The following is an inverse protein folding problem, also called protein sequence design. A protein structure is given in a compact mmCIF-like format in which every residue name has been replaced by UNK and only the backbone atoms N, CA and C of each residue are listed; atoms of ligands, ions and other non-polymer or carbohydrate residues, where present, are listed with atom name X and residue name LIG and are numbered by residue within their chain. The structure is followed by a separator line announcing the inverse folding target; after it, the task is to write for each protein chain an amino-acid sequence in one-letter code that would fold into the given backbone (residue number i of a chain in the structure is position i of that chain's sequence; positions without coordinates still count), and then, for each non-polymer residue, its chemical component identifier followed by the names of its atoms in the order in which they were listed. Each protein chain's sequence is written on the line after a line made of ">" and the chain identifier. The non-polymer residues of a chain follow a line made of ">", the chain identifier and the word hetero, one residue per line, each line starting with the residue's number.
data_IF_687629763151
#
_entry.id   IF_687629763151
#
_cell.length_a   1.000
_cell.length_b   1.000
_cell.length_c   1.000
_cell.angle_alpha   90.00
_cell.angle_beta   90.00
_cell.angle_gamma   90.00
#
_symmetry.space_group_name_H-M   'P 1'
#
loop_
_entity.id
_entity.type
_entity.pdbx_description
1 polymer ?
#
# COMPACT_ATOMS: atom_id res chain seq x y z
N UNK A 1 -6.51 5.67 -19.06
CA UNK A 1 -6.60 4.76 -18.97
C UNK A 1 -7.58 3.99 -17.54
N UNK A 2 -8.57 4.40 -18.22
CA UNK A 2 -9.86 3.64 -17.08
C UNK A 2 -9.91 2.49 -16.13
N UNK A 3 -9.86 2.00 -15.01
CA UNK A 3 -9.96 0.64 -14.31
C UNK A 3 -11.37 0.16 -14.25
N UNK A 4 -11.40 -1.11 -15.12
CA UNK A 4 -12.89 -1.43 -15.23
C UNK A 4 -13.33 -1.78 -13.28
N UNK A 5 -14.36 -1.89 -13.68
CA UNK A 5 -15.34 -2.14 -12.53
C UNK A 5 -15.27 -2.79 -11.42
N UNK A 6 -15.23 -4.32 -12.66
CA UNK A 6 -14.61 -5.60 -12.15
C UNK A 6 -13.39 -5.75 -11.32
N UNK A 7 -12.35 -4.77 -11.30
CA UNK A 7 -11.25 -4.16 -10.53
C UNK A 7 -11.27 -3.66 -9.11
N UNK A 8 -12.45 -3.38 -9.23
CA UNK A 8 -13.02 -3.03 -7.40
C UNK A 8 -13.00 -3.93 -6.54
N UNK A 9 -11.75 -4.02 -5.51
CA UNK A 9 -12.11 -4.93 -4.64
C UNK A 9 -12.92 -5.60 -4.19
N UNK A 10 -13.44 -6.91 -4.55
CA UNK A 10 -14.32 -7.86 -4.11
C UNK A 10 -13.51 -8.98 -3.31
N UNK A 11 -14.74 -9.39 -2.31
CA UNK A 11 -14.64 -10.96 -1.73
C UNK A 11 -13.86 -10.81 -0.33
N UNK A 12 -14.06 -10.36 1.17
CA UNK A 12 -13.87 -9.64 2.47
C UNK A 12 -13.43 -11.71 2.60
N UNK A 13 -12.16 -11.66 3.62
CA UNK A 13 -11.43 -12.35 4.79
C UNK A 13 -12.20 -11.55 5.98
N UNK A 14 -12.69 -12.69 6.94
CA UNK A 14 -13.24 -12.41 7.79
C UNK A 14 -12.49 -11.92 8.67
N UNK A 15 -12.33 -10.52 9.38
CA UNK A 15 -11.90 -9.92 10.77
C UNK A 15 -12.31 -10.57 12.20
N UNK A 16 -11.30 -11.09 12.56
CA UNK A 16 -11.93 -11.13 14.09
C UNK A 16 -12.23 -10.25 14.94
N UNK A 17 -13.09 -9.86 15.75
CA UNK A 17 -13.43 -8.87 16.34
C UNK A 17 -12.10 -8.17 17.42
N UNK A 18 -12.63 -6.84 17.52
CA UNK A 18 -10.76 -6.50 18.53
C UNK A 18 -11.49 -6.56 20.17
N UNK A 19 -10.45 -7.42 20.73
CA UNK A 19 -10.72 -7.29 22.24
C UNK A 19 -10.07 -5.87 22.78
N UNK A 20 -11.08 -5.82 23.46
CA UNK A 20 -11.18 -3.91 24.41
C UNK A 20 -9.87 -3.16 24.13
N UNK A 21 -10.59 -1.44 24.36
CA UNK A 21 -9.72 -0.65 24.55
C UNK A 21 -9.10 -0.58 25.22
N UNK A 22 -7.92 0.01 24.87
CA UNK A 22 -6.86 0.57 26.69
C UNK A 22 -6.87 1.76 26.01
N UNK A 23 -6.15 2.73 26.66
CA UNK A 23 -5.39 3.66 26.63
C UNK A 23 -5.48 4.59 25.43
N UNK A 24 -5.76 5.40 24.69
CA UNK A 24 -5.83 5.96 23.80
C UNK A 24 -4.15 7.16 24.08
N UNK A 25 -2.99 6.71 23.69
CA UNK A 25 -1.86 7.67 23.55
C UNK A 25 -2.26 7.70 21.67
N UNK A 26 -2.33 9.02 21.65
CA UNK A 26 -3.05 9.32 20.38
C UNK A 26 -1.21 8.81 19.36
N UNK A 27 -1.67 7.93 18.51
CA UNK A 27 -0.50 7.52 17.75
C UNK A 27 0.03 8.69 16.95
N UNK A 28 1.27 9.60 16.35
CA UNK A 28 1.85 10.21 16.04
C UNK A 28 1.62 10.33 14.71
N UNK A 29 0.25 10.25 13.84
CA UNK A 29 0.36 10.15 12.04
C UNK A 29 1.65 10.68 11.70
N UNK A 30 2.02 9.97 11.00
CA UNK A 30 3.47 10.69 10.29
C UNK A 30 2.87 11.34 8.94
N UNK A 31 3.19 12.76 8.80
CA UNK A 31 2.90 13.82 7.54
C UNK A 31 3.75 13.39 6.51
N UNK A 32 3.12 13.71 5.05
CA UNK A 32 3.93 13.92 4.20
C UNK A 32 5.37 14.21 4.18
N UNK A 33 5.48 15.34 5.16
CA UNK A 33 6.58 16.66 4.82
C UNK A 33 7.39 15.57 5.60
N UNK A 34 7.34 14.82 6.85
CA UNK A 34 7.88 14.33 7.43
C UNK A 34 8.68 13.14 7.14
N UNK A 35 7.79 12.19 6.24
CA UNK A 35 8.27 10.89 5.23
C UNK A 35 9.34 12.01 3.86
N UNK A 36 8.99 13.17 3.64
CA UNK A 36 9.73 13.32 2.63
C UNK A 36 11.16 13.64 2.87
N UNK A 37 11.10 14.67 4.27
CA UNK A 37 12.33 14.92 4.78
C UNK A 37 13.42 13.88 5.49
N UNK A 38 12.97 12.81 5.94
CA UNK A 38 13.70 11.59 6.22
C UNK A 38 14.05 10.92 5.84
N UNK A 39 13.11 10.39 4.23
CA UNK A 39 13.89 9.54 2.87
C UNK A 39 14.82 10.93 2.46
N UNK A 40 14.85 12.03 1.79
CA UNK A 40 16.26 12.89 1.66
C UNK A 40 17.42 12.83 2.46
N UNK A 41 17.16 12.46 3.79
CA UNK A 41 18.07 12.45 4.69
C UNK A 41 19.33 10.83 4.39
N UNK A 42 18.55 10.14 4.07
CA UNK A 42 19.04 8.57 3.65
C UNK A 42 19.46 8.63 1.89
N UNK A 43 18.84 9.59 0.98
CA UNK A 43 19.80 9.54 0.26
C UNK A 43 21.33 10.13 -0.05
N UNK A 44 21.84 9.76 -1.93
CA UNK A 44 23.09 10.23 -1.48
C UNK A 44 23.14 11.37 -2.40
N UNK A 45 23.98 12.23 -2.10
CA UNK A 45 24.24 13.80 -2.70
C UNK A 45 24.04 14.03 -4.17
N UNK A 46 24.32 12.73 -4.92
CA UNK A 46 24.26 13.08 -6.47
C UNK A 46 23.15 12.01 -6.83
N UNK A 47 21.98 11.77 -5.71
CA UNK A 47 20.65 11.43 -6.64
C UNK A 47 20.13 12.36 -7.29
N UNK A 48 19.52 11.72 -8.33
CA UNK A 48 18.27 12.35 -9.42
C UNK A 48 16.84 12.73 -8.83
N UNK A 49 16.22 13.74 -9.60
CA UNK A 49 15.05 13.70 -9.02
C UNK A 49 13.83 12.54 -9.81
N UNK A 50 14.44 11.62 -10.44
CA UNK A 50 13.94 10.12 -10.51
C UNK A 50 13.95 9.37 -9.86
N UNK A 51 15.19 9.53 -9.03
CA UNK A 51 15.39 8.64 -7.71
C UNK A 51 14.37 9.16 -6.51
N UNK A 52 14.59 10.32 -6.24
CA UNK A 52 14.18 10.84 -5.35
C UNK A 52 11.97 10.22 -5.89
N UNK A 53 11.65 10.58 -6.89
CA UNK A 53 10.25 9.90 -7.29
C UNK A 53 10.35 8.77 -7.40
N UNK A 54 11.16 7.98 -7.71
CA UNK A 54 10.96 6.33 -7.29
C UNK A 54 10.87 5.85 -6.36
N UNK A 55 11.71 6.40 -4.95
CA UNK A 55 11.71 6.14 -3.27
C UNK A 55 10.31 6.50 -3.01
N UNK A 56 9.97 7.91 -3.82
CA UNK A 56 8.41 8.11 -2.79
C UNK A 56 6.95 6.87 -3.33
N UNK A 57 7.02 6.95 -4.72
CA UNK A 57 6.36 6.01 -5.15
C UNK A 57 6.30 4.81 -4.84
N UNK A 58 7.30 4.58 -4.21
CA UNK A 58 7.56 2.80 -3.76
C UNK A 58 7.22 2.83 -2.27
N UNK A 59 7.46 4.02 -1.33
CA UNK A 59 7.16 3.91 -0.26
C UNK A 59 5.99 4.42 0.10
N UNK A 60 4.59 4.95 -1.28
CA UNK A 60 3.24 5.08 -1.26
C UNK A 60 2.44 3.83 -1.37
N UNK A 61 3.55 3.27 -2.48
CA UNK A 61 2.69 1.83 -3.06
C UNK A 61 2.66 0.61 -1.88
N UNK A 62 3.96 0.60 -0.54
CA UNK A 62 3.74 0.18 0.29
C UNK A 62 3.02 -0.24 1.12
N UNK A 63 3.14 1.48 1.44
CA UNK A 63 1.94 1.77 3.06
C UNK A 63 0.28 1.41 2.04
N UNK A 64 0.31 1.64 1.40
CA UNK A 64 -1.35 1.72 0.58
C UNK A 64 -1.61 0.06 0.45
N UNK A 65 -0.70 -0.76 0.11
CA UNK A 65 -0.80 -2.44 -0.03
C UNK A 65 -0.59 -2.92 1.41
N UNK A 66 -0.22 -2.13 2.31
CA UNK A 66 -0.48 -2.30 4.12
C UNK A 66 -2.27 -2.44 4.46
N UNK A 67 -2.68 -0.83 4.31
CA UNK A 67 -3.59 -0.73 4.48
C UNK A 67 -4.89 -1.13 3.35
N UNK A 68 -4.60 -1.95 2.65
CA UNK A 68 -5.30 -2.72 1.81
C UNK A 68 -5.24 -3.95 2.43
N UNK A 69 -4.51 -4.32 3.39
CA UNK A 69 -4.44 -5.86 3.71
C UNK A 69 -5.34 -5.25 4.58
N UNK A 70 -5.10 -4.75 5.58
CA UNK A 70 -5.63 -4.42 6.94
C UNK A 70 -7.35 -4.09 6.56
N UNK A 71 -7.51 -3.68 5.76
CA UNK A 71 -9.06 -3.31 5.05
C UNK A 71 -9.49 -4.23 4.67
N UNK A 72 -9.16 -5.89 4.52
CA UNK A 72 -9.81 -7.00 3.69
C UNK A 72 -9.09 -6.71 2.39
N UNK A 73 -8.94 -5.65 1.02
CA UNK A 73 -9.06 -5.60 -0.50
C UNK A 73 -7.76 -6.20 -0.29
N UNK A 74 -6.95 -7.39 -0.34
CA UNK A 74 -5.98 -8.00 -0.65
C UNK A 74 -6.89 -9.33 -1.28
N UNK A 75 -6.04 -10.21 -2.18
CA UNK A 75 -6.44 -11.53 -2.70
C UNK A 75 -5.38 -12.83 -2.16
N UNK A 76 -5.96 -14.09 -2.30
CA UNK A 76 -5.31 -14.90 -1.96
C UNK A 76 -4.41 -15.26 -3.30
N UNK A 77 -3.53 -16.11 -2.90
CA UNK A 77 -2.42 -16.03 -4.52
C UNK A 77 -3.53 -16.63 -4.99
N UNK A 78 -4.01 -17.80 -4.97
CA UNK A 78 -4.66 -18.42 -6.49
C UNK A 78 -5.90 -17.58 -6.82
N UNK A 79 -6.52 -16.50 -6.41
CA UNK A 79 -7.41 -15.37 -6.79
C UNK A 79 -6.64 -14.48 -7.42
N UNK A 80 -4.87 -14.10 -7.04
CA UNK A 80 -4.44 -13.08 -7.64
C UNK A 80 -3.50 -13.49 -8.73
N UNK A 81 -4.25 -14.95 -8.91
CA UNK A 81 -3.18 -16.11 -10.28
C UNK A 81 -4.24 -16.21 -11.20
N UNK A 82 -4.97 -16.62 -11.10
CA UNK A 82 -6.82 -16.30 -12.56
C UNK A 82 -6.56 -15.39 -12.81
N UNK A 83 -6.48 -14.09 -11.27
CA UNK A 83 -6.83 -12.77 -12.32
C UNK A 83 -5.59 -11.98 -13.56
N UNK A 84 -4.33 -12.88 -12.82
CA UNK A 84 -3.04 -12.43 -13.66
C UNK A 84 -3.34 -13.07 -15.33
N UNK A 85 -3.75 -14.35 -15.43
CA UNK A 85 -3.56 -15.32 -16.40
C UNK A 85 -4.95 -14.87 -17.70
N UNK A 86 -5.61 -13.86 -17.03
CA UNK A 86 -6.51 -13.26 -18.02
C UNK A 86 -5.69 -12.49 -18.74
N UNK A 87 -4.60 -11.47 -18.54
CA UNK A 87 -3.59 -10.69 -19.14
C UNK A 87 -2.36 -11.92 -20.01
N UNK A 88 -1.76 -12.59 -19.35
CA UNK A 88 -0.87 -13.69 -19.90
C UNK A 88 -1.29 -14.70 -21.22
N UNK A 89 -2.92 -14.49 -20.90
CA UNK A 89 -3.36 -15.55 -22.26
C UNK A 89 -3.09 -15.02 -24.24
N UNK A 90 -1.72 -14.30 -23.95
CA UNK A 90 -1.32 -13.35 -25.27
C UNK A 90 -0.88 -14.39 -25.98
#
# INVERSE_FOLDING_TARGET
>A
MEIPDDLRPGVRAPLSPPVAATTARTPTARHAKQIVTELLRQLPDDCTLEDIQYHLYRLEKAERGREDIAQGRGYLNDEARQRLDRWLES
#
